data_IF_465225779452
#
_entry.id   IF_465225779452
#
_cell.length_a   1.000
_cell.length_b   1.000
_cell.length_c   1.000
_cell.angle_alpha   90.00
_cell.angle_beta   90.00
_cell.angle_gamma   90.00
#
_symmetry.space_group_name_H-M   'P 1'
#
loop_
_entity.id
_entity.type
_entity.pdbx_description
1 polymer ?
#
# COMPACT_ATOMS: atom_id res chain seq x y z
N UNK A 1 26.60 -44.28 -91.76
CA UNK A 1 27.45 -43.20 -92.00
C UNK A 1 26.53 -42.06 -91.38
N UNK A 2 27.22 -41.88 -89.99
CA UNK A 2 26.92 -39.98 -89.54
C UNK A 2 26.77 -39.01 -90.02
N UNK A 3 25.65 -39.12 -89.66
CA UNK A 3 24.77 -37.51 -89.68
C UNK A 3 23.38 -37.18 -89.32
N UNK A 4 22.78 -36.46 -88.47
CA UNK A 4 23.08 -35.55 -87.63
C UNK A 4 22.61 -35.59 -85.94
N UNK A 5 22.67 -35.99 -85.09
CA UNK A 5 22.40 -35.76 -83.97
C UNK A 5 22.72 -34.10 -83.41
N UNK A 6 22.25 -33.01 -84.41
CA UNK A 6 23.09 -31.77 -83.68
C UNK A 6 21.65 -30.74 -83.55
N UNK A 7 20.05 -31.27 -83.10
CA UNK A 7 19.11 -30.29 -83.50
C UNK A 7 18.50 -30.66 -81.67
N UNK A 8 18.88 -31.54 -81.01
CA UNK A 8 18.01 -31.95 -79.67
C UNK A 8 18.82 -31.46 -78.56
N UNK A 9 20.26 -30.38 -78.36
CA UNK A 9 20.88 -29.74 -77.95
C UNK A 9 20.47 -28.30 -77.66
N UNK A 10 19.74 -27.66 -78.50
CA UNK A 10 19.53 -26.48 -78.64
C UNK A 10 18.09 -26.03 -77.96
N UNK A 11 17.09 -27.31 -78.56
CA UNK A 11 15.39 -26.99 -78.17
C UNK A 11 15.35 -27.66 -76.70
N UNK A 12 16.34 -28.65 -76.06
CA UNK A 12 16.28 -28.75 -74.79
C UNK A 12 16.79 -27.50 -73.60
N UNK A 13 17.50 -26.71 -74.49
CA UNK A 13 18.08 -25.41 -73.63
C UNK A 13 17.13 -24.05 -73.73
N UNK A 14 16.44 -24.31 -74.65
CA UNK A 14 15.09 -23.39 -74.99
C UNK A 14 14.19 -23.83 -74.16
N UNK A 15 13.86 -25.00 -74.22
CA UNK A 15 12.53 -25.26 -73.50
C UNK A 15 12.74 -25.31 -71.66
N UNK A 16 14.19 -25.80 -71.63
CA UNK A 16 13.94 -25.25 -70.14
C UNK A 16 14.46 -23.78 -69.78
N UNK A 17 15.36 -23.22 -70.58
CA UNK A 17 14.59 -21.59 -70.17
C UNK A 17 13.33 -21.01 -70.51
N UNK A 18 12.17 -21.50 -71.19
CA UNK A 18 10.80 -21.13 -70.95
C UNK A 18 10.46 -21.88 -69.54
N UNK A 19 10.37 -22.89 -69.35
CA UNK A 19 10.51 -23.49 -68.14
C UNK A 19 10.68 -22.87 -66.67
N UNK A 20 12.03 -22.78 -66.46
CA UNK A 20 12.78 -21.75 -65.91
C UNK A 20 11.98 -20.51 -65.50
N UNK A 21 11.85 -19.73 -66.64
CA UNK A 21 11.18 -18.62 -67.04
C UNK A 21 10.36 -18.31 -66.11
N UNK A 22 8.90 -19.50 -66.91
CA UNK A 22 7.70 -19.76 -66.52
C UNK A 22 7.46 -20.16 -64.96
N UNK A 23 8.85 -20.80 -64.37
CA UNK A 23 8.73 -20.84 -63.10
C UNK A 23 8.92 -19.92 -62.36
N UNK A 24 9.67 -18.57 -62.25
CA UNK A 24 10.58 -17.57 -62.10
C UNK A 24 8.53 -16.98 -61.94
N UNK A 25 8.17 -16.87 -63.21
CA UNK A 25 7.27 -15.77 -63.40
C UNK A 25 6.08 -16.07 -62.35
N UNK A 26 5.68 -17.34 -62.07
CA UNK A 26 4.59 -18.24 -61.46
C UNK A 26 4.97 -18.17 -59.65
N UNK A 27 5.90 -17.80 -59.60
CA UNK A 27 6.81 -17.82 -57.92
C UNK A 27 6.72 -16.17 -57.93
N UNK A 28 7.21 -15.57 -58.69
CA UNK A 28 7.03 -13.95 -58.52
C UNK A 28 5.37 -13.34 -58.21
N UNK A 29 4.63 -14.14 -59.50
CA UNK A 29 2.85 -13.86 -58.85
C UNK A 29 2.38 -14.56 -58.05
N UNK A 30 2.87 -15.82 -57.57
CA UNK A 30 2.87 -16.13 -56.02
C UNK A 30 2.91 -15.84 -55.29
N UNK A 31 4.63 -15.18 -55.53
CA UNK A 31 4.63 -13.97 -54.24
C UNK A 31 3.90 -12.55 -54.00
N UNK A 32 4.01 -11.65 -55.18
CA UNK A 32 2.58 -10.67 -55.26
C UNK A 32 1.56 -10.54 -54.49
N UNK A 33 1.24 -12.46 -55.03
CA UNK A 33 -0.42 -12.50 -54.51
C UNK A 33 -0.39 -12.59 -52.83
N UNK A 34 0.60 -13.53 -52.59
CA UNK A 34 1.24 -13.79 -51.16
C UNK A 34 1.42 -12.30 -50.11
N UNK A 35 1.61 -11.33 -51.03
CA UNK A 35 2.49 -10.33 -50.44
C UNK A 35 0.96 -9.53 -50.23
N UNK A 36 0.26 -9.44 -51.16
CA UNK A 36 -1.11 -8.40 -51.40
C UNK A 36 -2.48 -9.12 -50.38
N UNK A 37 -2.14 -11.00 -50.45
CA UNK A 37 -2.68 -10.84 -49.35
C UNK A 37 -2.34 -10.43 -48.23
N UNK A 38 -1.42 -10.69 -47.49
CA UNK A 38 -0.44 -10.18 -46.58
C UNK A 38 -1.08 -8.68 -45.97
N UNK A 39 -1.12 -7.99 -47.31
CA UNK A 39 -0.88 -6.72 -47.21
C UNK A 39 -2.34 -6.23 -46.60
N UNK A 40 -3.84 -7.08 -47.34
CA UNK A 40 -4.77 -6.46 -47.40
C UNK A 40 -5.26 -7.34 -45.76
N UNK A 41 -4.38 -7.80 -45.21
CA UNK A 41 -4.69 -8.56 -44.00
C UNK A 41 -4.33 -8.30 -43.19
N UNK A 42 -2.80 -8.00 -43.45
CA UNK A 42 -2.51 -6.79 -42.08
C UNK A 42 -3.19 -5.55 -41.56
N UNK A 43 -3.52 -4.78 -43.05
CA UNK A 43 -4.29 -3.53 -42.69
C UNK A 43 -5.69 -3.91 -42.15
N UNK A 44 -6.33 -4.83 -42.97
CA UNK A 44 -7.69 -5.38 -42.30
C UNK A 44 -7.93 -6.03 -40.52
N UNK A 45 -6.51 -6.67 -40.53
CA UNK A 45 -6.50 -6.73 -38.89
C UNK A 45 -6.41 -5.63 -37.84
N UNK A 46 -5.66 -4.68 -37.90
CA UNK A 46 -5.31 -3.07 -37.77
C UNK A 46 -6.83 -2.13 -37.79
N UNK A 47 -7.39 -2.49 -38.50
CA UNK A 47 -9.07 -1.84 -38.70
C UNK A 47 -9.48 -2.47 -38.00
N UNK A 48 -10.08 -3.84 -37.55
CA UNK A 48 -10.80 -4.39 -36.76
C UNK A 48 -10.29 -4.33 -35.28
N UNK A 49 -9.05 -4.06 -35.07
CA UNK A 49 -8.63 -4.20 -33.78
C UNK A 49 -9.15 -3.26 -33.19
N UNK A 50 -8.80 -1.44 -33.74
CA UNK A 50 -9.26 -0.42 -33.38
C UNK A 50 -10.72 -0.29 -33.57
N UNK A 51 -11.53 -0.79 -34.68
CA UNK A 51 -12.95 -1.47 -34.63
C UNK A 51 -13.42 -1.55 -33.19
N UNK A 52 -13.35 -3.01 -32.90
CA UNK A 52 -13.57 -3.64 -31.89
C UNK A 52 -13.30 -3.40 -30.54
N UNK A 53 -11.32 -2.28 -30.60
CA UNK A 53 -11.47 -1.28 -29.60
C UNK A 53 -12.59 -0.34 -28.96
N UNK A 54 -12.70 0.77 -30.10
CA UNK A 54 -13.77 1.71 -29.53
C UNK A 54 -15.36 1.45 -29.53
N UNK A 55 -15.68 -0.15 -30.02
CA UNK A 55 -16.97 -0.90 -29.90
C UNK A 55 -17.04 -1.32 -28.59
N UNK A 56 -15.74 -1.86 -27.94
CA UNK A 56 -15.65 -2.26 -26.67
C UNK A 56 -15.63 -1.42 -25.52
N UNK A 57 -15.12 -0.11 -25.90
CA UNK A 57 -15.05 1.19 -25.08
C UNK A 57 -16.15 1.18 -25.15
N UNK A 58 -17.58 1.90 -25.93
CA UNK A 58 -18.76 2.05 -25.95
C UNK A 58 -19.54 0.99 -25.20
N UNK A 59 -19.36 -0.18 -25.30
CA UNK A 59 -20.27 -1.13 -24.41
C UNK A 59 -19.95 -0.68 -23.10
N UNK A 60 -18.85 -0.69 -23.10
CA UNK A 60 -18.16 -0.30 -21.39
C UNK A 60 -18.80 1.09 -20.65
N UNK A 61 -19.07 2.08 -21.38
CA UNK A 61 -19.09 3.57 -21.02
C UNK A 61 -20.86 3.01 -20.91
N UNK A 62 -21.36 2.19 -22.44
CA UNK A 62 -22.88 2.22 -21.74
C UNK A 62 -23.40 1.49 -20.30
N UNK A 63 -22.44 0.67 -20.61
CA UNK A 63 -22.85 -0.68 -19.24
C UNK A 63 -22.77 0.00 -17.87
N UNK A 64 -21.04 0.82 -17.86
CA UNK A 64 -21.30 2.15 -17.19
C UNK A 64 -21.98 3.25 -16.28
N UNK A 65 -22.60 3.52 -17.33
CA UNK A 65 -24.38 4.49 -17.51
C UNK A 65 -25.06 3.80 -17.34
N UNK A 66 -25.73 2.66 -17.62
CA UNK A 66 -26.47 1.96 -17.40
C UNK A 66 -26.51 1.37 -15.77
N UNK A 67 -25.32 1.13 -15.28
CA UNK A 67 -25.04 0.82 -13.91
C UNK A 67 -25.64 2.32 -13.13
N UNK A 68 -25.07 3.37 -13.28
CA UNK A 68 -25.06 4.60 -12.85
C UNK A 68 -26.78 4.65 -12.60
N UNK A 69 -27.53 4.72 -13.38
CA UNK A 69 -28.89 4.57 -13.96
C UNK A 69 -29.50 3.74 -12.97
N UNK A 70 -29.38 2.59 -13.08
CA UNK A 70 -29.82 1.17 -12.12
C UNK A 70 -29.39 1.36 -11.00
N UNK A 71 -28.33 1.98 -10.48
CA UNK A 71 -28.31 2.60 -8.99
C UNK A 71 -29.05 3.59 -8.79
N UNK A 72 -29.34 4.58 -9.66
CA UNK A 72 -30.01 5.84 -9.32
C UNK A 72 -31.95 5.66 -9.58
N UNK A 73 -31.81 4.15 -10.03
CA UNK A 73 -33.47 4.11 -9.62
C UNK A 73 -33.57 2.84 -8.87
N UNK A 74 -33.04 2.09 -8.31
CA UNK A 74 -32.36 1.32 -7.19
C UNK A 74 -33.01 2.00 -6.10
N UNK A 75 -32.24 3.10 -5.87
CA UNK A 75 -31.80 4.04 -4.72
C UNK A 75 -33.61 4.76 -4.33
N UNK A 76 -34.10 5.72 -5.76
CA UNK A 76 -35.05 5.41 -5.71
C UNK A 76 -36.84 5.05 -4.94
N UNK A 77 -36.13 3.78 -4.89
CA UNK A 77 -37.60 3.28 -4.03
C UNK A 77 -37.70 2.72 -2.84
N UNK A 78 -36.72 2.89 -1.77
CA UNK A 78 -36.26 3.29 -0.59
C UNK A 78 -36.48 4.37 0.28
N UNK A 79 -36.78 5.68 -0.32
CA UNK A 79 -36.80 7.04 0.08
C UNK A 79 -38.39 7.53 0.79
N UNK A 80 -39.32 6.64 0.72
CA UNK A 80 -40.50 7.41 1.61
C UNK A 80 -40.40 6.95 3.40
N UNK A 81 -39.57 7.79 3.63
CA UNK A 81 -39.45 8.23 5.06
C UNK A 81 -38.60 8.90 5.67
N UNK A 82 -39.02 10.28 5.53
CA UNK A 82 -39.17 11.29 5.96
C UNK A 82 -38.10 12.27 6.86
N UNK A 83 -36.90 12.23 6.76
CA UNK A 83 -36.07 13.66 7.19
C UNK A 83 -35.47 14.37 6.07
N UNK A 84 -34.77 15.15 6.04
CA UNK A 84 -33.88 15.76 4.92
C UNK A 84 -32.40 15.32 4.79
N UNK A 85 -32.39 14.47 3.84
CA UNK A 85 -31.06 13.66 4.15
C UNK A 85 -30.51 14.14 3.16
N UNK A 86 -29.07 13.88 3.41
CA UNK A 86 -28.09 14.74 2.81
C UNK A 86 -27.64 14.24 1.41
N UNK A 87 -27.69 15.35 0.21
CA UNK A 87 -27.31 15.00 -1.23
C UNK A 87 -26.53 14.30 -1.24
N UNK A 88 -25.43 14.16 -0.62
CA UNK A 88 -24.27 13.16 -0.75
C UNK A 88 -24.89 11.64 -0.83
N UNK A 89 -25.72 11.39 0.33
CA UNK A 89 -26.21 9.74 0.49
C UNK A 89 -27.60 9.71 -0.78
N UNK A 90 -28.30 10.85 -1.68
CA UNK A 90 -29.12 10.90 -2.50
C UNK A 90 -27.84 10.17 -3.60
N UNK A 91 -26.77 10.96 -3.93
CA UNK A 91 -26.06 11.11 -5.32
C UNK A 91 -26.03 9.43 -4.90
N UNK A 92 -26.07 9.30 -6.89
CA UNK A 92 -25.28 7.90 -7.27
C UNK A 92 -24.04 8.02 -7.01
N UNK A 93 -23.50 6.49 -7.58
CA UNK A 93 -21.75 6.78 -7.46
C UNK A 93 -21.11 7.52 -8.49
N UNK A 94 -21.71 7.49 -9.89
CA UNK A 94 -21.11 8.76 -10.54
C UNK A 94 -21.45 10.02 -9.84
N UNK A 95 -22.32 10.77 -9.43
CA UNK A 95 -22.14 12.00 -8.54
C UNK A 95 -21.71 12.11 -7.43
N UNK A 96 -21.33 11.30 -6.77
CA UNK A 96 -19.93 10.77 -5.20
C UNK A 96 -18.72 11.19 -6.52
N UNK A 97 -18.16 10.54 -7.47
CA UNK A 97 -17.17 10.39 -8.15
C UNK A 97 -17.16 11.94 -8.54
N UNK A 98 -17.67 12.49 -9.19
CA UNK A 98 -17.79 14.07 -9.62
C UNK A 98 -18.05 14.88 -9.22
N UNK A 99 -18.02 14.77 -7.92
CA UNK A 99 -18.77 15.59 -6.73
C UNK A 99 -20.20 16.36 -7.38
N UNK A 100 -20.88 15.88 -8.22
CA UNK A 100 -21.86 16.43 -8.46
C UNK A 100 -23.17 16.93 -7.47
N UNK A 101 -23.25 16.67 -6.36
CA UNK A 101 -24.35 17.30 -5.24
C UNK A 101 -23.71 17.80 -4.94
N UNK A 102 -22.29 18.83 -4.72
CA UNK A 102 -21.92 19.64 -4.12
C UNK A 102 -22.48 20.88 -5.11
N UNK A 103 -22.51 21.53 -6.22
CA UNK A 103 -22.42 22.15 -6.82
C UNK A 103 -23.90 22.55 -6.98
N UNK A 104 -24.81 21.76 -6.67
CA UNK A 104 -26.33 22.38 -6.21
C UNK A 104 -26.33 23.28 -4.60
N UNK A 105 -24.69 22.98 -3.90
CA UNK A 105 -24.80 23.50 -2.58
C UNK A 105 -24.00 24.87 -2.95
N UNK A 106 -22.99 25.01 -4.03
CA UNK A 106 -22.12 25.88 -4.41
C UNK A 106 -23.19 27.18 -5.57
N UNK A 107 -23.95 26.75 -5.71
CA UNK A 107 -25.31 27.45 -6.88
C UNK A 107 -25.83 28.07 -5.44
N UNK A 108 -26.52 27.58 -4.70
CA UNK A 108 -27.49 28.19 -3.09
C UNK A 108 -26.04 29.15 -2.59
N UNK A 109 -25.28 28.53 -2.71
CA UNK A 109 -24.39 29.59 -1.56
C UNK A 109 -24.00 31.22 -2.30
N UNK A 110 -24.31 31.08 -3.94
CA UNK A 110 -23.78 32.08 -4.55
C UNK A 110 -25.40 33.12 -4.59
N UNK A 111 -26.54 32.64 -4.21
CA UNK A 111 -27.99 33.26 -4.79
C UNK A 111 -28.29 33.84 -2.80
N UNK A 112 -27.78 33.10 -2.27
CA UNK A 112 -28.15 33.59 -0.48
C UNK A 112 -27.08 33.03 0.50
N UNK A 113 -27.00 33.79 1.22
CA UNK A 113 -25.86 33.41 2.34
C UNK A 113 -26.86 32.00 3.06
N UNK A 114 -25.94 30.98 3.04
CA UNK A 114 -27.01 29.61 4.04
C UNK A 114 -27.41 29.73 5.02
N UNK A 115 -28.29 29.14 5.35
CA UNK A 115 -28.71 29.22 6.73
C UNK A 115 -28.49 27.67 7.11
N UNK A 116 -28.91 27.13 8.56
CA UNK A 116 -28.28 25.76 8.88
C UNK A 116 -29.68 25.07 8.64
N UNK A 117 -31.19 25.83 7.99
CA UNK A 117 -32.10 25.01 7.58
C UNK A 117 -31.78 24.53 5.89
N UNK A 118 -30.86 24.98 4.83
CA UNK A 118 -30.44 24.63 3.39
C UNK A 118 -29.19 23.62 3.53
N UNK A 119 -28.49 23.99 5.00
CA UNK A 119 -27.33 22.28 5.03
C UNK A 119 -28.33 21.30 5.51
N UNK A 120 -27.48 20.07 4.20
CA UNK A 120 -28.77 18.87 5.22
C UNK A 120 -28.29 18.32 6.02
N UNK A 121 -28.92 17.25 6.69
CA UNK A 121 -28.40 16.75 7.75
C UNK A 121 -27.31 16.20 8.15
N UNK A 122 -26.42 15.81 8.75
CA UNK A 122 -25.20 15.03 8.81
C UNK A 122 -25.17 13.90 8.24
N UNK A 123 -24.57 13.09 7.26
CA UNK A 123 -24.51 11.99 6.92
C UNK A 123 -24.65 10.79 8.53
N UNK A 124 -25.77 9.63 8.48
CA UNK A 124 -25.87 8.89 9.69
C UNK A 124 -24.46 8.05 10.16
N UNK A 125 -23.67 8.11 9.31
CA UNK A 125 -22.24 7.87 9.86
C UNK A 125 -21.56 8.16 10.65
N UNK A 126 -21.90 9.68 10.21
CA UNK A 126 -20.77 10.98 10.74
C UNK A 126 -21.38 11.52 11.99
N UNK A 127 -22.96 11.05 12.21
CA UNK A 127 -23.86 11.08 13.64
C UNK A 127 -22.90 11.09 14.72
N UNK A 128 -22.59 12.12 15.62
CA UNK A 128 -22.19 11.75 17.10
C UNK A 128 -22.63 10.40 17.78
N UNK A 129 -24.03 9.89 17.52
CA UNK A 129 -24.65 9.25 18.04
C UNK A 129 -24.16 7.81 17.61
N UNK A 130 -23.58 7.90 16.58
CA UNK A 130 -23.15 6.16 16.07
C UNK A 130 -21.41 6.57 16.49
N UNK A 131 -20.83 7.30 16.36
CA UNK A 131 -18.98 7.64 16.54
C UNK A 131 -18.89 7.30 17.85
N UNK A 132 -19.41 7.75 18.80
CA UNK A 132 -19.19 8.07 19.87
C UNK A 132 -19.16 6.62 20.74
N UNK A 133 -20.25 6.07 20.63
CA UNK A 133 -19.96 4.55 21.43
C UNK A 133 -19.03 3.66 20.83
N UNK A 134 -18.72 3.59 19.78
CA UNK A 134 -17.37 2.76 19.06
C UNK A 134 -16.54 3.05 19.66
N UNK A 135 -16.50 4.80 19.58
CA UNK A 135 -14.77 5.18 19.98
C UNK A 135 -14.98 4.88 21.97
N UNK A 136 -16.09 4.79 22.56
CA UNK A 136 -15.80 4.99 23.56
C UNK A 136 -15.71 3.22 24.33
N UNK A 137 -16.15 2.27 23.56
CA UNK A 137 -15.62 1.11 23.71
C UNK A 137 -14.09 1.16 23.38
N UNK A 138 -13.60 1.26 22.13
CA UNK A 138 -11.83 1.29 22.06
C UNK A 138 -11.40 2.09 23.23
N UNK A 139 -11.88 2.83 23.68
CA UNK A 139 -11.10 3.58 24.69
C UNK A 139 -11.15 2.92 25.91
N UNK A 140 -12.43 2.40 26.57
CA UNK A 140 -12.46 1.73 27.64
C UNK A 140 -11.39 0.60 27.66
N UNK A 141 -11.50 -0.11 26.14
CA UNK A 141 -10.65 -1.13 26.35
C UNK A 141 -8.69 -0.91 26.39
N UNK A 142 -8.62 0.62 25.96
CA UNK A 142 -6.74 1.16 26.05
C UNK A 142 -6.88 1.39 27.19
N UNK A 143 -8.09 1.74 27.52
CA UNK A 143 -7.74 1.99 29.09
C UNK A 143 -7.43 1.21 30.17
N UNK A 144 -8.45 -0.05 30.06
CA UNK A 144 -8.17 -1.02 31.09
C UNK A 144 -6.85 -1.59 30.76
N UNK A 145 -6.23 -1.84 29.59
CA UNK A 145 -5.02 -2.18 29.70
C UNK A 145 -3.78 -1.16 30.13
N UNK A 146 -4.09 -0.11 29.79
CA UNK A 146 -3.32 1.35 30.53
C UNK A 146 -3.11 1.46 32.01
N UNK A 147 -4.60 0.90 32.69
CA UNK A 147 -5.03 0.96 34.19
C UNK A 147 -3.80 -0.66 34.68
N UNK A 148 -3.70 -2.08 33.80
CA UNK A 148 -3.27 -2.87 33.92
C UNK A 148 -1.52 -2.71 34.13
N UNK A 149 -0.88 -1.86 33.40
CA UNK A 149 0.27 -1.75 32.64
C UNK A 149 0.88 -0.60 34.33
N UNK A 150 -0.21 0.31 34.59
CA UNK A 150 0.12 1.18 35.79
C UNK A 150 0.28 0.77 36.85
N UNK A 151 -0.75 -0.44 37.15
CA UNK A 151 -0.59 -1.41 38.18
C UNK A 151 0.19 -2.13 38.41
N UNK A 152 1.07 -2.39 37.13
CA UNK A 152 2.52 -4.02 37.17
C UNK A 152 3.30 -2.55 37.08
N UNK A 153 3.35 -1.61 37.08
CA UNK A 153 4.68 -0.50 37.34
C UNK A 153 4.31 -0.35 38.79
N UNK A 154 3.60 0.24 39.55
CA UNK A 154 3.05 0.31 40.81
C UNK A 154 3.62 -0.16 41.44
N UNK A 155 3.56 -2.10 41.21
CA UNK A 155 3.57 -3.08 42.25
C UNK A 155 5.34 -3.20 41.80
N UNK A 156 5.63 -3.17 40.69
CA UNK A 156 6.96 -3.54 40.65
C UNK A 156 8.00 -1.99 41.35
N UNK A 157 7.72 -1.22 41.26
CA UNK A 157 7.95 0.04 41.72
C UNK A 157 7.77 -0.18 43.43
N UNK A 158 7.03 -1.21 44.10
CA UNK A 158 6.82 -0.85 45.53
C UNK A 158 7.58 -2.34 45.68
N UNK A 159 7.69 -3.69 45.28
CA UNK A 159 8.69 -4.51 45.26
C UNK A 159 9.95 -4.21 45.18
N UNK A 160 10.68 -3.10 44.68
CA UNK A 160 11.79 -3.41 44.38
C UNK A 160 12.24 -1.82 44.64
N UNK A 161 11.19 -1.13 45.95
CA UNK A 161 11.62 -0.20 46.47
C UNK A 161 12.43 -0.76 48.18
N UNK A 162 13.78 -0.77 47.86
CA UNK A 162 14.12 -0.93 48.98
C UNK A 162 13.74 0.39 50.44
N UNK A 163 13.90 -0.82 51.45
CA UNK A 163 14.27 0.45 52.54
C UNK A 163 15.03 1.38 52.62
N UNK A 164 14.59 2.34 52.60
CA UNK A 164 15.91 3.70 53.06
C UNK A 164 17.10 3.61 53.67
N UNK A 165 16.97 2.79 54.47
CA UNK A 165 17.71 1.79 55.62
C UNK A 165 19.78 1.47 54.66
N UNK A 166 18.74 0.14 53.70
CA UNK A 166 19.39 -0.57 53.08
C UNK A 166 20.16 0.02 51.84
N UNK A 167 19.91 1.41 51.08
CA UNK A 167 20.21 1.94 50.18
C UNK A 167 21.56 3.23 50.85
N UNK A 168 21.05 3.92 52.18
CA UNK A 168 22.15 4.58 52.79
C UNK A 168 23.49 3.18 52.87
N UNK A 169 23.31 2.49 53.50
CA UNK A 169 24.15 0.82 53.77
C UNK A 169 25.28 0.75 52.57
N UNK A 170 24.29 0.69 51.63
CA UNK A 170 25.24 0.31 50.81
C UNK A 170 25.72 1.42 50.05
N UNK A 171 25.76 3.04 49.86
CA UNK A 171 26.37 4.23 49.93
C UNK A 171 27.65 4.07 50.40
N UNK A 172 26.94 4.08 52.45
CA UNK A 172 28.13 4.20 53.05
C UNK A 172 29.40 2.70 53.01
N UNK A 173 28.65 1.81 52.71
CA UNK A 173 29.92 0.50 52.55
C UNK A 173 30.47 0.91 51.07
N UNK A 174 30.23 1.03 50.32
CA UNK A 174 30.65 1.47 49.34
C UNK A 174 32.17 2.70 49.49
N UNK A 175 31.25 3.67 50.03
CA UNK A 175 32.28 4.79 50.78
C UNK A 175 33.89 4.48 51.51
N UNK A 176 33.34 3.42 52.28
CA UNK A 176 34.17 2.86 53.09
C UNK A 176 35.07 1.88 52.80
N UNK A 177 34.73 1.25 51.92
CA UNK A 177 35.63 0.14 50.48
C UNK A 177 36.63 1.06 49.86
N UNK A 178 36.41 1.79 49.27
CA UNK A 178 37.39 2.97 48.51
C UNK A 178 38.04 3.73 48.96
N UNK A 179 37.66 4.09 50.11
CA UNK A 179 38.91 4.72 51.44
C UNK A 179 39.62 3.57 52.45
N UNK A 180 39.03 2.21 52.46
CA UNK A 180 40.23 1.48 52.88
C UNK A 180 41.58 1.09 51.75
N UNK A 181 40.47 0.53 50.77
CA UNK A 181 41.87 0.56 49.14
C UNK A 181 42.36 1.57 48.98
N UNK A 182 41.83 2.53 49.45
CA UNK A 182 42.89 3.93 49.37
C UNK A 182 44.26 3.98 50.30
N UNK A 183 43.80 3.53 51.49
CA UNK A 183 44.32 3.81 52.52
C UNK A 183 45.68 2.49 52.63
N UNK A 184 45.46 1.33 52.20
CA UNK A 184 46.19 0.04 51.97
C UNK A 184 47.70 0.24 51.90
N UNK A 185 48.51 1.13 50.34
CA UNK A 185 49.17 1.34 49.91
C UNK A 185 50.57 2.42 51.39
N UNK A 186 49.92 2.76 52.29
CA UNK A 186 50.14 3.95 53.18
C UNK A 186 50.28 2.94 55.02
N UNK A 187 49.82 1.97 54.81
CA UNK A 187 49.35 0.62 56.10
C UNK A 187 50.94 0.07 55.32
N UNK A 188 50.94 -0.22 54.79
CA UNK A 188 52.31 -1.35 53.54
C UNK A 188 53.25 -0.89 54.48
N UNK A 189 53.29 0.54 53.86
CA UNK A 189 54.64 1.45 53.91
C UNK A 189 55.12 1.70 55.54
N UNK A 190 53.80 1.84 56.36
CA UNK A 190 54.65 2.10 57.72
C UNK A 190 54.74 0.76 58.47
N UNK A 191 54.09 -0.71 58.21
CA UNK A 191 54.31 -1.55 58.27
C UNK A 191 55.66 -2.20 58.00
N UNK A 192 56.19 -2.04 56.53
CA UNK A 192 57.49 -2.18 56.29
C UNK A 192 58.35 -1.60 56.61
N UNK A 193 58.08 -0.40 57.36
CA UNK A 193 59.48 0.29 57.94
C UNK A 193 59.36 0.36 59.59
N UNK A 194 58.57 -0.56 60.10
CA UNK A 194 59.01 -1.03 61.61
C UNK A 194 58.81 -2.26 61.47
N UNK A 195 59.54 -3.36 61.73
CA UNK A 195 59.65 -4.41 62.01
C UNK A 195 59.50 -4.90 63.52
N UNK A 196 59.24 -4.22 64.31
CA UNK A 196 59.49 -4.18 66.35
C UNK A 196 58.07 -4.34 66.12
N UNK A 197 57.32 -4.28 65.66
CA UNK A 197 55.45 -4.72 66.27
C UNK A 197 55.11 -6.30 65.69
N UNK A 198 55.85 -7.24 66.07
CA UNK A 198 55.16 -8.49 66.53
C UNK A 198 55.75 -8.80 67.65
N UNK A 199 56.22 -8.23 68.36
CA UNK A 199 56.45 -8.36 69.59
C UNK A 199 55.40 -7.80 71.18
N UNK A 200 54.47 -7.16 70.62
CA UNK A 200 53.85 -6.38 71.87
C UNK A 200 52.64 -6.64 71.96
N UNK A 201 52.13 -7.82 71.04
CA UNK A 201 51.07 -9.01 71.08
C UNK A 201 50.91 -10.36 71.68
N UNK A 202 51.79 -10.60 72.23
CA UNK A 202 52.12 -11.86 72.83
C UNK A 202 53.00 -11.60 74.22
N UNK A 203 52.22 -10.70 74.95
CA UNK A 203 52.85 -10.21 76.59
C UNK A 203 51.13 -9.80 77.16
N UNK A 204 50.27 -11.35 76.98
CA UNK A 204 49.22 -11.52 78.03
C UNK A 204 48.88 -12.45 78.10
N UNK A 205 49.55 -13.48 78.83
CA UNK A 205 49.58 -14.74 78.95
C UNK A 205 50.25 -15.08 80.58
#
# INVERSE_FOLDING_TARGET
LKKNCSNKATTGRFLRREEINIRKEDTDFSNLCYSEDNMFSVYHKDFFRFSIFYVYFFLVLVQFVLHCFAESITRRGYYELNTKQCLEVESSFLSRLTFWWMTGLIIIGYKKPLEEADISDLHPRDKSDVVIPTFEEAWKKEYAKHEKIREYITNQLQTNREPAATKLLRIVGNYALTTAYHSLPQLTTVLSKNPGFEEELSIDK
#
